data_IF_079440943068
#
_entry.id   IF_079440943068
#
_cell.length_a   1.000
_cell.length_b   1.000
_cell.length_c   1.000
_cell.angle_alpha   90.00
_cell.angle_beta   90.00
_cell.angle_gamma   90.00
#
_symmetry.space_group_name_H-M   'P 1'
#
loop_
_entity.id
_entity.type
_entity.pdbx_description
1 polymer ?
#
# COMPACT_ATOMS: atom_id res chain seq x y z
N UNK A 1 -23.38 -20.69 -6.39
CA UNK A 1 -23.37 -19.37 -5.97
C UNK A 1 -21.75 -18.98 -5.47
N UNK A 2 -21.53 -17.99 -6.03
CA UNK A 2 -20.37 -17.21 -5.60
C UNK A 2 -20.93 -15.43 -4.92
N UNK A 3 -20.33 -16.24 -3.46
CA UNK A 3 -19.84 -14.92 -2.82
C UNK A 3 -19.19 -14.00 -3.03
N UNK A 4 -19.92 -12.67 -3.49
CA UNK A 4 -18.78 -11.40 -3.62
C UNK A 4 -18.24 -11.09 -2.26
N UNK A 5 -17.15 -11.39 -1.75
CA UNK A 5 -16.99 -10.44 -0.88
C UNK A 5 -16.76 -8.89 -1.23
N UNK A 6 -17.46 -7.94 -0.86
CA UNK A 6 -18.29 -6.72 -0.62
C UNK A 6 -17.28 -5.76 -0.04
N UNK A 7 -16.84 -4.26 -0.32
CA UNK A 7 -16.44 -3.50 0.09
C UNK A 7 -16.49 -3.54 1.65
N UNK A 8 -17.59 -3.46 1.79
CA UNK A 8 -17.86 -3.11 3.63
C UNK A 8 -16.87 -4.20 5.05
N UNK A 9 -16.78 -5.68 4.22
CA UNK A 9 -16.02 -6.52 4.87
C UNK A 9 -14.39 -6.15 4.62
N UNK A 10 -13.68 -5.65 3.60
CA UNK A 10 -12.73 -5.65 3.38
C UNK A 10 -11.64 -4.54 3.90
N UNK A 11 -12.98 -3.32 3.85
CA UNK A 11 -12.11 -2.26 4.97
C UNK A 11 -11.54 -2.41 6.80
N UNK A 12 -12.09 -3.10 7.21
CA UNK A 12 -11.95 -3.51 8.23
C UNK A 12 -11.20 -5.03 8.15
N UNK A 13 -11.09 -5.45 7.62
CA UNK A 13 -10.48 -7.02 7.72
C UNK A 13 -8.64 -6.74 7.81
N UNK A 14 -8.79 -7.64 9.22
CA UNK A 14 -7.12 -7.45 9.65
C UNK A 14 -6.98 -8.91 9.49
N UNK A 15 -5.77 -9.46 9.01
CA UNK A 15 -5.96 -10.63 8.77
C UNK A 15 -3.87 -11.12 9.22
N UNK A 16 -4.14 -12.52 9.40
CA UNK A 16 -2.59 -12.99 9.99
C UNK A 16 -2.23 -13.89 8.46
N UNK A 17 -2.71 -14.34 7.19
CA UNK A 17 -2.53 -14.58 6.72
C UNK A 17 -1.77 -14.49 5.16
N UNK A 18 -0.53 -14.49 5.65
CA UNK A 18 0.64 -13.51 4.97
C UNK A 18 1.13 -14.75 3.54
N UNK A 19 0.23 -15.82 3.16
CA UNK A 19 0.65 -16.99 2.23
C UNK A 19 0.20 -16.64 0.83
N UNK A 20 0.95 -17.16 -0.25
CA UNK A 20 0.23 -17.07 -1.29
C UNK A 20 -1.09 -17.94 -1.79
N UNK A 21 -1.98 -17.63 -2.24
CA UNK A 21 -3.11 -18.11 -1.89
C UNK A 21 -3.34 -18.07 -3.40
N UNK A 22 -3.60 -18.91 -4.31
CA UNK A 22 -3.93 -19.56 -5.47
C UNK A 22 -5.92 -19.30 -5.58
N UNK A 23 -6.26 -18.01 -5.74
CA UNK A 23 -7.33 -17.57 -6.62
C UNK A 23 -8.02 -16.84 -5.09
N UNK A 24 -7.20 -16.35 -4.69
CA UNK A 24 -7.09 -15.87 -2.96
C UNK A 24 -6.89 -14.25 -3.05
N UNK A 25 -7.18 -13.25 -1.96
CA UNK A 25 -6.69 -12.11 -1.94
C UNK A 25 -5.44 -12.11 -0.91
N UNK A 26 -4.48 -11.53 -0.41
CA UNK A 26 -3.79 -11.34 1.09
C UNK A 26 -4.05 -9.91 1.15
N UNK A 27 -4.42 -9.52 2.54
CA UNK A 27 -4.50 -8.06 3.31
C UNK A 27 -3.44 -8.19 3.84
N UNK A 28 -2.81 -6.73 3.75
CA UNK A 28 -2.08 -6.03 4.02
C UNK A 28 -1.73 -5.10 5.58
N UNK A 29 -2.84 -5.15 5.52
CA UNK A 29 -3.72 -4.69 6.75
C UNK A 29 -3.96 -5.10 8.15
N UNK A 30 -3.33 -5.20 9.21
CA UNK A 30 -3.17 -5.97 10.47
C UNK A 30 -3.94 -4.93 11.40
N UNK A 31 -3.45 -5.77 12.28
CA UNK A 31 -4.17 -5.14 13.75
C UNK A 31 -2.85 -4.20 14.68
N UNK A 32 -2.81 -3.36 15.50
CA UNK A 32 -2.22 -2.36 16.20
C UNK A 32 -1.54 -3.69 17.20
N UNK A 33 -2.41 -4.44 17.67
CA UNK A 33 -1.82 -5.44 18.59
C UNK A 33 -0.44 -6.46 18.26
N UNK A 34 -0.97 -6.60 16.52
CA UNK A 34 0.11 -7.32 16.08
C UNK A 34 0.82 -7.10 15.66
N UNK A 35 1.02 -5.50 15.32
CA UNK A 35 2.32 -4.97 15.02
C UNK A 35 3.01 -4.43 16.36
N UNK A 36 2.38 -4.56 17.64
CA UNK A 36 3.22 -4.19 18.85
C UNK A 36 3.65 -5.42 19.30
N UNK A 37 2.99 -6.65 19.12
CA UNK A 37 3.38 -7.84 19.17
C UNK A 37 4.78 -8.19 18.78
N UNK A 38 4.89 -7.59 17.28
CA UNK A 38 5.95 -8.15 16.29
C UNK A 38 7.02 -7.09 16.60
N UNK A 39 6.99 -5.52 17.51
CA UNK A 39 7.84 -5.41 18.44
C UNK A 39 7.48 -3.38 17.89
N UNK A 40 7.27 -2.86 16.43
CA UNK A 40 6.55 -2.00 15.94
C UNK A 40 6.86 -2.43 14.61
N UNK A 41 6.37 -1.00 13.85
CA UNK A 41 5.57 -0.71 12.47
C UNK A 41 6.85 -1.35 11.99
N UNK A 42 8.28 -0.39 11.88
CA UNK A 42 9.24 -0.62 11.18
C UNK A 42 9.89 -2.48 11.11
N UNK A 43 9.68 -3.17 11.93
CA UNK A 43 10.03 -4.75 12.20
C UNK A 43 8.60 -5.14 11.94
N UNK A 44 7.42 -4.97 11.94
CA UNK A 44 6.37 -5.54 11.32
C UNK A 44 7.03 -5.55 9.38
N UNK A 45 6.81 -4.02 8.90
CA UNK A 45 7.03 -4.22 7.70
C UNK A 45 8.36 -4.62 6.90
N UNK A 46 9.25 -4.55 7.80
CA UNK A 46 10.30 -5.62 7.14
C UNK A 46 10.64 -6.77 7.47
N UNK A 47 9.66 -7.38 8.33
CA UNK A 47 9.46 -9.19 8.38
C UNK A 47 8.51 -9.72 7.88
N UNK A 48 6.98 -8.58 7.48
CA UNK A 48 5.81 -9.00 6.93
C UNK A 48 5.32 -8.69 5.43
N UNK A 49 5.57 -7.33 5.41
CA UNK A 49 4.44 -6.68 4.48
C UNK A 49 5.28 -6.36 3.03
N UNK A 50 6.69 -5.59 3.71
CA UNK A 50 8.05 -5.51 2.48
C UNK A 50 7.73 -7.33 1.42
N UNK A 51 8.26 -8.24 2.22
CA UNK A 51 9.23 -8.67 1.61
C UNK A 51 7.68 -9.69 1.02
N UNK A 52 6.38 -9.97 1.56
CA UNK A 52 5.45 -9.96 0.51
C UNK A 52 5.19 -9.46 -0.79
N UNK A 53 5.67 -7.80 -0.44
CA UNK A 53 5.14 -7.17 -1.96
C UNK A 53 6.30 -7.18 -2.78
N UNK A 54 7.34 -7.25 -2.30
CA UNK A 54 8.45 -7.61 -3.22
C UNK A 54 7.96 -9.22 -4.03
N UNK A 55 7.97 -9.97 -3.31
CA UNK A 55 7.64 -11.15 -4.06
C UNK A 55 6.66 -11.13 -5.15
N UNK A 56 5.30 -10.28 -4.85
CA UNK A 56 4.77 -10.06 -5.89
C UNK A 56 5.03 -9.55 -7.11
N UNK A 57 5.86 -8.04 -6.46
CA UNK A 57 6.36 -7.08 -7.42
C UNK A 57 7.02 -8.20 -8.57
N UNK A 58 8.33 -8.94 -8.14
CA UNK A 58 9.10 -10.09 -8.49
C UNK A 58 8.55 -10.72 -9.39
N UNK A 59 7.03 -11.28 -9.37
CA UNK A 59 6.37 -12.44 -10.35
C UNK A 59 5.89 -11.39 -11.46
N UNK A 60 4.95 -10.38 -11.47
CA UNK A 60 5.01 -9.06 -12.31
C UNK A 60 3.18 -9.31 -11.78
N UNK A 61 3.18 -9.58 -10.52
CA UNK A 61 1.60 -9.73 -10.16
C UNK A 61 0.84 -8.24 -10.18
N UNK A 62 -0.19 -8.38 -10.95
CA UNK A 62 -1.14 -6.66 -11.04
C UNK A 62 -1.76 -6.77 -9.35
N UNK A 63 -1.64 -5.45 -8.84
CA UNK A 63 -2.02 -5.51 -7.33
C UNK A 63 -3.25 -4.43 -7.09
N UNK A 64 -4.15 -5.30 -6.73
CA UNK A 64 -5.63 -4.77 -6.30
C UNK A 64 -5.75 -4.10 -5.11
N UNK A 65 -6.12 -2.33 -5.29
CA UNK A 65 -5.88 -1.60 -4.04
C UNK A 65 -7.39 -1.19 -3.48
N UNK A 66 -7.18 -1.89 -2.20
CA UNK A 66 -8.78 -1.67 -1.36
C UNK A 66 -9.15 -0.16 -1.32
N UNK A 67 -8.23 0.67 -0.84
CA UNK A 67 -8.61 2.26 -1.00
C UNK A 67 -7.59 2.56 -1.87
N UNK A 68 -8.29 4.32 -1.79
CA UNK A 68 -7.83 4.85 -3.02
C UNK A 68 -6.70 5.45 -2.65
N UNK A 69 -5.45 5.36 -3.12
CA UNK A 69 -4.35 5.84 -3.02
C UNK A 69 -3.96 7.70 -3.66
N UNK A 70 -5.17 8.04 -4.56
CA UNK A 70 -5.23 9.02 -4.69
C UNK A 70 -5.86 9.96 -3.58
N UNK A 71 -6.05 9.63 -2.62
CA UNK A 71 -6.44 10.26 -1.12
C UNK A 71 -4.69 10.22 -0.66
N UNK A 72 -4.43 11.17 -0.03
CA UNK A 72 -3.05 11.68 0.27
C UNK A 72 -3.19 11.62 1.90
N UNK A 73 -4.30 11.24 2.40
CA UNK A 73 -4.12 11.77 3.49
C UNK A 73 -4.62 9.86 4.15
N UNK A 74 -4.31 9.02 3.35
CA UNK A 74 -4.38 7.77 3.66
C UNK A 74 -2.77 7.43 3.56
N UNK A 75 -2.19 8.01 2.77
CA UNK A 75 -0.64 7.85 2.18
C UNK A 75 0.28 8.80 3.25
N UNK A 76 -0.13 9.56 4.02
CA UNK A 76 0.62 10.62 5.07
C UNK A 76 -0.39 11.08 6.04
N UNK A 77 0.37 10.81 7.49
CA UNK A 77 -1.01 11.54 8.29
C UNK A 77 -0.89 12.88 8.32
N UNK A 78 0.05 13.57 7.72
CA UNK A 78 0.19 14.87 7.78
C UNK A 78 0.44 15.57 6.41
N UNK A 79 0.27 16.66 5.31
CA UNK A 79 0.75 16.92 3.85
C UNK A 79 1.45 17.83 4.10
N UNK A 80 2.21 17.87 5.13
CA UNK A 80 2.90 19.42 5.29
C UNK A 80 4.50 18.93 4.27
N UNK A 81 4.50 19.81 3.81
CA UNK A 81 5.69 20.51 2.17
C UNK A 81 5.45 18.78 1.60
N UNK A 82 4.26 18.45 1.77
CA UNK A 82 3.42 17.58 0.28
C UNK A 82 3.17 18.60 -0.93
N UNK A 83 3.77 18.66 -1.93
CA UNK A 83 3.50 19.01 -3.27
C UNK A 83 2.18 18.92 -3.51
N UNK A 84 1.07 19.16 -3.18
CA UNK A 84 -0.36 18.41 -3.42
C UNK A 84 -0.74 18.71 -4.45
N UNK A 85 -0.94 20.15 -5.03
CA UNK A 85 -0.91 20.55 -6.16
C UNK A 85 -0.73 20.35 -7.16
N UNK A 86 0.56 19.76 -7.24
CA UNK A 86 1.35 19.27 -8.58
C UNK A 86 1.06 17.42 -8.58
N UNK A 87 0.13 16.81 -7.61
CA UNK A 87 -0.06 15.54 -7.55
C UNK A 87 -1.20 15.58 -8.41
N UNK A 88 -1.73 15.62 -9.74
CA UNK A 88 -2.95 15.64 -10.39
C UNK A 88 -3.54 13.99 -10.81
N UNK A 89 -2.59 13.07 -10.82
CA UNK A 89 -2.46 12.22 -11.71
C UNK A 89 -1.81 10.64 -10.74
N UNK A 90 -2.23 9.20 -10.96
CA UNK A 90 -1.43 8.12 -10.71
C UNK A 90 -0.31 8.33 -11.10
N UNK A 91 0.17 9.18 -12.01
CA UNK A 91 1.56 8.90 -13.13
C UNK A 91 2.46 10.13 -11.99
N UNK A 92 1.35 11.24 -11.53
CA UNK A 92 2.37 12.35 -10.62
C UNK A 92 2.89 11.62 -9.23
N UNK A 93 1.56 10.93 -8.56
CA UNK A 93 2.43 10.24 -7.53
C UNK A 93 3.24 9.23 -7.59
N UNK A 94 2.94 8.51 -8.54
CA UNK A 94 4.03 7.54 -8.37
C UNK A 94 5.29 8.10 -8.46
N UNK A 95 5.66 9.39 -9.37
CA UNK A 95 6.93 9.75 -9.86
C UNK A 95 7.18 10.87 -8.55
N UNK A 96 6.40 11.45 -7.63
CA UNK A 96 6.61 12.11 -6.35
C UNK A 96 6.96 10.81 -5.49
N UNK A 97 6.49 9.61 -4.79
CA UNK A 97 6.59 8.38 -4.14
C UNK A 97 7.92 8.38 -4.65
N UNK A 98 8.01 7.52 -5.69
CA UNK A 98 9.25 6.82 -6.52
C UNK A 98 10.42 7.48 -5.79
N UNK A 99 10.70 9.21 -5.75
CA UNK A 99 11.62 9.98 -6.25
C UNK A 99 11.35 10.65 -4.73
N UNK A 100 10.49 10.34 -3.50
CA UNK A 100 10.51 10.62 -1.96
C UNK A 100 12.01 10.30 -1.36
N UNK A 101 12.54 11.59 -0.95
CA UNK A 101 13.73 11.26 -0.20
C UNK A 101 13.49 12.25 0.95
N UNK A 102 12.67 13.44 1.28
CA UNK A 102 12.60 13.77 2.15
C UNK A 102 12.40 13.28 3.67
N UNK A 103 13.18 13.39 4.40
CA UNK A 103 13.13 12.54 5.87
C UNK A 103 11.45 12.67 6.50
N UNK A 104 10.91 14.66 6.62
CA UNK A 104 10.44 14.92 7.03
C UNK A 104 9.32 14.09 6.62
N UNK A 105 8.79 13.70 5.30
CA UNK A 105 7.79 13.74 4.74
C UNK A 105 7.99 11.97 5.14
N UNK A 106 8.67 11.87 4.85
CA UNK A 106 9.13 10.23 5.27
C UNK A 106 8.76 9.46 6.72
N UNK A 107 8.67 10.51 7.63
CA UNK A 107 8.17 10.40 8.95
C UNK A 107 6.87 10.16 9.47
N UNK A 108 6.28 11.03 8.03
CA UNK A 108 4.41 11.16 7.84
C UNK A 108 3.76 10.42 7.98
N UNK A 109 4.74 9.04 6.97
CA UNK A 109 3.78 8.32 6.02
C UNK A 109 3.74 6.97 6.69
N UNK A 110 2.32 6.43 6.17
CA UNK A 110 1.44 5.38 6.90
C UNK A 110 2.23 4.04 6.50
N UNK A 111 1.27 2.72 6.97
CA UNK A 111 1.39 1.75 6.41
C UNK A 111 1.38 1.59 5.12
N UNK A 112 0.15 1.86 4.27
CA UNK A 112 -0.16 1.77 3.17
C UNK A 112 0.57 2.84 2.06
N UNK A 113 1.02 4.34 2.71
CA UNK A 113 1.94 4.94 1.96
C UNK A 113 3.20 4.05 1.60
N UNK A 114 3.59 3.11 2.40
CA UNK A 114 5.27 2.62 2.79
C UNK A 114 4.08 1.83 1.40
N UNK A 115 3.56 0.85 1.48
CA UNK A 115 3.22 -0.33 0.37
C UNK A 115 3.04 0.63 -1.17
N UNK A 116 2.69 1.62 -1.57
CA UNK A 116 2.55 2.36 -2.06
C UNK A 116 3.79 3.34 -3.10
N UNK A 117 4.30 3.55 -1.92
CA UNK A 117 5.91 4.18 -2.57
C UNK A 117 6.79 2.55 -2.92
N UNK A 118 6.68 1.64 -2.09
CA UNK A 118 7.76 0.44 -2.84
C UNK A 118 7.09 0.02 -4.40
N UNK A 119 6.07 -0.26 -4.45
CA UNK A 119 5.20 -0.01 -6.16
C UNK A 119 5.50 0.77 -6.42
N UNK A 120 5.46 1.95 -6.57
CA UNK A 120 6.22 3.30 -7.35
C UNK A 120 7.40 3.53 -7.51
N UNK A 121 7.99 2.70 -6.68
CA UNK A 121 9.75 2.53 -6.97
C UNK A 121 10.04 1.53 -8.17
N UNK A 122 9.04 0.66 -8.14
CA UNK A 122 8.94 -0.80 -9.53
C UNK A 122 8.36 -0.19 -10.25
N UNK A 123 8.07 1.18 -10.90
CA UNK A 123 6.91 1.61 -11.94
C UNK A 123 5.59 0.78 -11.79
N UNK A 124 5.04 0.77 -11.03
CA UNK A 124 3.44 0.22 -10.92
C UNK A 124 2.88 1.90 -10.96
N UNK A 125 1.95 1.62 -11.50
CA UNK A 125 0.68 3.02 -11.37
C UNK A 125 -0.24 2.24 -11.00
N UNK A 126 -1.05 3.38 -11.21
CA UNK A 126 -2.19 2.96 -10.00
C UNK A 126 -3.15 3.22 -11.38
N UNK A 127 -4.30 2.39 -11.55
CA UNK A 127 -5.36 2.75 -12.80
C UNK A 127 -6.79 2.78 -11.65
N UNK A 128 -7.14 4.15 -11.62
CA UNK A 128 -8.37 4.46 -10.98
C UNK A 128 -9.44 3.78 -11.48
N UNK A 129 -9.53 3.40 -12.69
CA UNK A 129 -10.41 2.53 -13.49
C UNK A 129 -10.72 1.19 -12.91
N UNK A 130 -9.81 0.43 -12.93
CA UNK A 130 -9.61 -1.19 -12.48
C UNK A 130 -9.45 -1.71 -10.90
N UNK A 131 -8.71 -0.17 -10.11
CA UNK A 131 -8.61 0.11 -8.79
C UNK A 131 -7.39 -0.64 -8.90
N UNK A 132 -6.55 -0.86 -9.73
CA UNK A 132 -5.45 -1.88 -9.45
C UNK A 132 -4.05 -0.90 -9.87
N UNK A 133 -2.73 -1.36 -9.19
CA UNK A 133 -1.50 -1.27 -9.35
C UNK A 133 -0.64 -2.18 -10.56
N UNK A 134 -0.65 -1.86 -11.83
CA UNK A 134 -0.15 -2.23 -12.64
C UNK A 134 1.23 -1.53 -13.31
N UNK A 135 1.97 -2.24 -14.02
CA UNK A 135 3.62 -2.19 -14.81
C UNK A 135 3.53 -1.62 -15.91
#
# INVERSE_FOLDING_TARGET
>A
MKAIVGDELLGDLKTQQFGAKKGGFNILNVSDEAIAANGNWVKFWDNFNKPWLEAAIRRGDDIWAASDPMDLSLLLKRLNNVPVEDIKSPTDLANFLKNLDDFEILDEITGFGNEIKLLSENDYIYNSTTKMFIK
#
